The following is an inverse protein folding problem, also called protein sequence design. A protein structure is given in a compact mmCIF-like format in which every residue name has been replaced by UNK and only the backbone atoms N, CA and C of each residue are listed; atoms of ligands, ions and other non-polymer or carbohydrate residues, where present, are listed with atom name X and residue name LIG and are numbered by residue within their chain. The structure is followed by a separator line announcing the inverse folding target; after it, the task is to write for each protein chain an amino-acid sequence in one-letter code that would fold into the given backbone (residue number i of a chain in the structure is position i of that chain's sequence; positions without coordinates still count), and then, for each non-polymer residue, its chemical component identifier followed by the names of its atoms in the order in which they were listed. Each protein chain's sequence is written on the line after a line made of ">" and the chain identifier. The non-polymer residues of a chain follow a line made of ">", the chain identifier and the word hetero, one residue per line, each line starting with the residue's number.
data_IF_729904838466
#
_entry.id   IF_729904838466
#
_cell.length_a   1.000
_cell.length_b   1.000
_cell.length_c   1.000
_cell.angle_alpha   90.00
_cell.angle_beta   90.00
_cell.angle_gamma   90.00
#
_symmetry.space_group_name_H-M   'P 1'
#
loop_
_entity.id
_entity.type
_entity.pdbx_description
1 polymer ?
#
# COMPACT_ATOMS: atom_id res chain seq x y z
N UNK A 1 -15.16 15.15 -8.77
CA UNK A 1 -15.24 14.32 -9.72
C UNK A 1 -16.52 14.13 -10.73
N UNK A 2 -16.66 14.23 -11.88
CA UNK A 2 -17.84 13.86 -12.79
C UNK A 2 -18.24 12.86 -12.39
N UNK A 3 -19.63 12.46 -12.75
CA UNK A 3 -20.48 10.91 -12.94
C UNK A 3 -19.95 10.35 -13.40
N UNK A 4 -19.69 10.19 -14.57
CA UNK A 4 -19.25 9.32 -15.28
C UNK A 4 -17.61 8.63 -15.10
N UNK A 5 -16.83 9.47 -14.48
CA UNK A 5 -15.55 9.10 -14.57
C UNK A 5 -15.55 7.62 -12.43
N UNK A 6 -16.90 8.57 -12.67
CA UNK A 6 -17.11 7.65 -11.10
C UNK A 6 -17.86 6.55 -11.67
N UNK A 7 -18.64 6.43 -12.16
CA UNK A 7 -19.38 5.04 -13.19
C UNK A 7 -18.71 4.20 -13.64
N UNK A 8 -17.46 4.50 -14.64
CA UNK A 8 -16.28 3.97 -15.25
C UNK A 8 -15.03 2.91 -14.38
N UNK A 9 -15.13 3.72 -13.10
CA UNK A 9 -14.35 3.36 -11.95
C UNK A 9 -15.15 2.47 -11.04
N UNK A 10 -16.39 1.96 -11.05
CA UNK A 10 -17.73 1.08 -10.47
C UNK A 10 -17.57 -0.03 -11.00
N UNK A 11 -17.68 0.31 -12.89
CA UNK A 11 -17.61 -1.10 -13.30
C UNK A 11 -16.43 -1.56 -13.24
N UNK A 12 -15.48 -0.98 -13.93
CA UNK A 12 -14.44 -1.91 -13.15
C UNK A 12 -14.06 -2.47 -12.01
N UNK A 13 -14.82 -2.20 -10.58
CA UNK A 13 -14.79 -2.66 -9.86
C UNK A 13 -15.74 -4.17 -9.63
N UNK A 14 -17.12 -3.72 -10.34
CA UNK A 14 -17.47 -4.93 -10.34
C UNK A 14 -16.71 -6.20 -11.06
N UNK A 15 -16.01 -6.05 -12.30
CA UNK A 15 -15.20 -6.81 -12.79
C UNK A 15 -14.11 -7.67 -12.25
N UNK A 16 -13.62 -7.25 -11.08
CA UNK A 16 -12.51 -7.89 -10.60
C UNK A 16 -13.24 -9.33 -9.56
N UNK A 17 -12.00 -9.87 -9.65
CA UNK A 17 -12.38 -11.18 -9.01
C UNK A 17 -12.15 -10.76 -7.11
N UNK A 18 -12.82 -11.57 -6.05
CA UNK A 18 -12.83 -11.81 -5.19
C UNK A 18 -11.73 -10.50 -4.05
N UNK A 19 -11.20 -11.78 -4.80
CA UNK A 19 -9.38 -11.27 -3.92
C UNK A 19 -8.85 -10.20 -3.66
N UNK A 20 -9.19 -9.76 -5.05
CA UNK A 20 -8.89 -8.26 -5.87
C UNK A 20 -10.01 -6.96 -5.52
N UNK A 21 -11.16 -7.32 -5.04
CA UNK A 21 -11.97 -6.60 -5.14
C UNK A 21 -12.13 -5.96 -3.43
N UNK A 22 -11.21 -7.09 -2.50
CA UNK A 22 -10.89 -6.91 -0.81
C UNK A 22 -9.41 -6.07 -0.75
N UNK A 23 -8.78 -6.33 -1.90
CA UNK A 23 -7.63 -5.36 -2.21
C UNK A 23 -7.58 -4.11 -2.62
N UNK A 24 -9.15 -3.76 -3.20
CA UNK A 24 -9.69 -2.24 -3.62
C UNK A 24 -10.36 -1.59 -2.48
N UNK A 25 -10.42 -1.98 -1.10
CA UNK A 25 -10.73 -1.06 0.02
C UNK A 25 -10.09 -0.42 0.20
N UNK A 26 -8.47 -0.09 -0.33
CA UNK A 26 -7.88 1.18 -0.21
C UNK A 26 -7.84 2.25 -1.62
N UNK A 27 -8.89 2.08 -2.13
CA UNK A 27 -9.28 3.03 -3.41
C UNK A 27 -8.28 2.48 -5.08
N UNK A 28 -9.01 3.07 -5.64
CA UNK A 28 -8.09 2.64 -7.32
C UNK A 28 -7.18 3.57 -7.38
N UNK A 29 -6.75 3.82 -7.04
CA UNK A 29 -5.08 5.02 -6.80
C UNK A 29 -4.08 3.54 -6.13
N UNK A 30 -4.37 2.76 -5.03
CA UNK A 30 -3.60 2.04 -4.58
C UNK A 30 -3.48 0.35 -5.26
N UNK A 31 -4.67 0.26 -6.22
CA UNK A 31 -4.92 -0.99 -6.79
C UNK A 31 -4.02 -1.67 -7.89
N UNK A 32 -2.88 -0.77 -8.46
CA UNK A 32 -2.18 -1.09 -9.13
C UNK A 32 -0.80 -1.21 -8.82
N UNK A 33 -0.74 -0.54 -7.79
CA UNK A 33 0.96 -0.70 -7.15
C UNK A 33 0.65 -2.01 -5.99
N UNK A 34 -0.58 -2.24 -5.78
CA UNK A 34 -0.24 -3.23 -4.41
C UNK A 34 -0.19 -4.57 -4.60
N UNK A 35 0.51 -4.91 -5.99
CA UNK A 35 0.53 -6.92 -6.10
C UNK A 35 2.14 -6.24 -5.55
N UNK A 36 2.96 -5.01 -5.58
CA UNK A 36 4.20 -5.41 -5.29
C UNK A 36 4.44 -4.87 -3.89
N UNK A 37 3.43 -4.07 -3.19
CA UNK A 37 3.42 -3.72 -1.96
C UNK A 37 2.80 -4.77 -0.87
N UNK A 38 1.82 -6.06 -1.70
CA UNK A 38 1.45 -6.87 -0.48
C UNK A 38 2.03 -7.77 0.13
N UNK A 39 3.61 -7.82 -0.48
CA UNK A 39 4.78 -8.80 0.43
C UNK A 39 4.68 -7.94 1.70
N UNK A 40 4.34 -6.60 1.96
CA UNK A 40 4.44 -5.70 2.85
C UNK A 40 3.15 -5.77 3.93
N UNK A 41 2.30 -6.79 3.78
CA UNK A 41 0.83 -6.38 3.85
C UNK A 41 0.41 -8.11 5.01
N UNK A 42 1.35 -8.61 3.65
CA UNK A 42 0.96 -10.31 4.42
C UNK A 42 1.33 -10.71 5.66
N UNK A 43 0.99 -11.53 6.31
CA UNK A 43 0.85 -12.02 7.81
C UNK A 43 0.51 -11.05 8.55
N UNK A 44 0.39 -9.27 8.53
CA UNK A 44 -0.19 -8.25 9.51
C UNK A 44 -1.71 -8.25 9.91
N UNK A 45 -1.68 -8.19 11.23
CA UNK A 45 -3.60 -8.50 11.89
C UNK A 45 -3.80 -7.34 10.95
N UNK A 46 -5.72 -7.45 10.99
CA UNK A 46 -6.14 -6.34 10.34
C UNK A 46 -5.98 -4.66 10.86
N UNK A 47 -6.07 -4.86 12.10
CA UNK A 47 -5.55 -3.27 12.46
C UNK A 47 -4.12 -2.69 12.04
N UNK A 48 -3.37 -3.43 12.13
CA UNK A 48 -1.91 -3.29 11.60
C UNK A 48 -1.71 -2.59 9.84
N UNK A 49 -2.84 -3.55 9.34
CA UNK A 49 -3.28 -3.49 8.08
C UNK A 49 -3.49 -1.95 7.75
N UNK A 50 -4.12 -1.54 8.27
CA UNK A 50 -5.13 -0.51 7.83
C UNK A 50 -4.05 0.88 8.50
N UNK A 51 -3.61 0.12 9.42
CA UNK A 51 -2.26 1.56 9.53
C UNK A 51 -1.14 1.91 8.90
N UNK A 52 -1.03 0.76 8.08
CA UNK A 52 0.13 0.78 7.23
C UNK A 52 -0.52 1.29 5.99
N UNK A 53 -2.03 0.85 5.45
CA UNK A 53 -3.00 1.14 4.28
C UNK A 53 -2.74 2.43 4.71
N UNK A 54 -3.26 3.57 5.84
CA UNK A 54 -3.27 4.71 5.81
C UNK A 54 -1.91 5.27 5.41
N UNK A 55 -0.52 4.99 5.92
CA UNK A 55 0.74 5.42 5.36
C UNK A 55 1.14 5.84 4.29
N UNK A 56 0.78 4.31 3.51
CA UNK A 56 0.48 4.18 2.16
C UNK A 56 -0.13 5.44 0.78
N UNK A 57 -1.59 5.77 1.74
CA UNK A 57 -2.31 6.48 1.17
C UNK A 57 -1.58 7.92 0.68
N UNK A 58 -1.17 8.22 2.24
CA UNK A 58 -0.09 9.71 2.43
C UNK A 58 1.15 9.76 1.33
N UNK A 59 1.60 8.62 0.85
CA UNK A 59 3.00 8.58 -0.32
C UNK A 59 2.10 9.22 -1.63
N UNK A 60 2.84 9.74 -1.95
CA UNK A 60 2.72 9.70 -3.85
C UNK A 60 3.02 9.00 -4.56
N UNK A 61 2.38 8.94 -5.87
CA UNK A 61 2.45 7.85 -6.72
C UNK A 61 3.68 6.98 -7.28
N UNK A 62 4.68 8.27 -7.63
CA UNK A 62 6.33 7.86 -7.89
C UNK A 62 6.85 7.05 -7.04
N UNK A 63 6.08 7.33 -5.20
CA UNK A 63 7.40 6.70 -4.51
C UNK A 63 6.81 5.58 -3.55
N UNK A 64 5.56 5.22 -4.03
CA UNK A 64 4.80 4.47 -3.93
C UNK A 64 5.01 2.79 -4.83
N UNK A 65 4.98 3.69 -6.16
CA UNK A 65 5.71 2.87 -7.37
C UNK A 65 7.14 1.85 -6.56
N UNK A 66 8.14 3.06 -6.76
CA UNK A 66 9.50 2.82 -6.26
C UNK A 66 9.93 1.81 -4.63
N UNK A 67 9.09 1.79 -3.59
CA UNK A 67 8.58 1.35 -2.41
C UNK A 67 8.09 0.38 -3.05
N UNK A 68 7.24 0.26 -4.04
CA UNK A 68 6.81 -1.65 -4.82
C UNK A 68 8.15 -2.35 -5.09
N UNK A 69 8.76 -1.72 -5.86
CA UNK A 69 10.77 -2.05 -6.47
C UNK A 69 11.03 -2.58 -5.30
N UNK A 70 11.21 -1.92 -4.45
CA UNK A 70 12.31 -1.98 -2.77
C UNK A 70 11.87 -3.18 -2.27
N UNK A 71 10.33 -3.28 -1.53
CA UNK A 71 10.04 -4.48 -1.17
C UNK A 71 10.31 -5.28 -1.69
N UNK A 72 9.98 -5.73 -3.00
CA UNK A 72 9.97 -6.94 -4.02
C UNK A 72 11.38 -7.72 -4.04
N UNK A 73 12.54 -6.68 -3.81
CA UNK A 73 13.85 -7.12 -3.46
C UNK A 73 14.20 -7.58 -2.15
N UNK A 74 13.31 -7.03 -0.66
CA UNK A 74 13.56 -7.12 0.54
C UNK A 74 13.51 -8.61 0.84
N UNK A 75 14.48 -8.89 1.40
CA UNK A 75 14.04 -10.64 1.99
C UNK A 75 12.80 -10.56 3.37
N UNK A 76 12.80 -11.39 3.99
CA UNK A 76 11.30 -11.97 4.51
C UNK A 76 11.53 -10.42 6.37
N UNK A 77 13.10 -10.91 6.48
CA UNK A 77 13.09 -10.34 8.26
C UNK A 77 13.21 -8.85 7.96
N UNK A 78 13.90 -7.98 6.35
CA UNK A 78 13.77 -7.08 6.35
C UNK A 78 12.19 -6.41 6.17
N UNK A 79 11.61 -6.89 5.44
CA UNK A 79 10.38 -6.38 5.44
C UNK A 79 9.45 -6.59 6.65
N UNK A 80 9.51 -7.64 7.82
CA UNK A 80 9.67 -7.60 8.74
C UNK A 80 9.71 -6.66 9.87
N UNK A 81 11.10 -6.02 9.37
CA UNK A 81 11.67 -4.63 10.14
C UNK A 81 11.15 -3.45 10.14
N UNK A 82 11.03 -3.33 8.88
CA UNK A 82 10.63 -2.03 7.97
C UNK A 82 8.77 -1.65 8.86
N UNK A 83 7.95 -3.10 8.58
CA UNK A 83 6.78 -3.12 9.05
C UNK A 83 6.81 -2.31 10.83
N UNK A 84 7.61 -3.26 11.58
CA UNK A 84 7.76 -3.22 12.68
C UNK A 84 8.27 -1.48 13.27
N UNK A 85 8.78 -0.62 12.29
CA UNK A 85 9.58 0.41 12.67
C UNK A 85 8.54 1.24 12.14
N UNK A 86 7.53 1.17 11.17
CA UNK A 86 6.28 2.02 10.70
C UNK A 86 5.22 1.95 11.84
N UNK A 87 4.95 0.83 12.17
CA UNK A 87 3.92 0.85 13.24
C UNK A 87 4.51 1.53 14.77
N UNK A 88 5.61 0.94 15.18
CA UNK A 88 5.85 1.65 16.49
C UNK A 88 5.88 3.02 16.37
N UNK A 89 5.77 3.82 15.27
CA UNK A 89 6.09 5.02 15.24
C UNK A 89 4.99 5.68 15.09
N UNK A 90 4.94 7.12 15.74
CA UNK A 90 3.58 8.16 15.70
C UNK A 90 2.90 8.11 13.96
N UNK A 91 1.93 8.55 13.77
CA UNK A 91 1.22 8.56 12.78
C UNK A 91 2.19 9.20 11.60
N UNK A 92 2.12 10.55 12.15
CA UNK A 92 2.48 11.95 11.44
C UNK A 92 3.89 11.20 11.13
N UNK A 93 4.72 10.50 11.45
CA UNK A 93 6.05 9.55 10.75
C UNK A 93 6.12 8.18 10.27
N UNK A 94 5.03 7.69 9.89
CA UNK A 94 4.70 6.43 9.24
C UNK A 94 5.14 6.83 7.70
N UNK A 95 4.36 7.98 7.27
CA UNK A 95 4.75 7.97 5.91
C UNK A 95 6.25 8.77 5.35
N UNK A 96 6.94 9.56 6.22
CA UNK A 96 8.40 9.71 6.47
C UNK A 96 9.36 8.50 5.91
N UNK A 97 8.71 7.36 7.02
CA UNK A 97 10.01 6.26 7.21
C UNK A 97 9.57 5.00 5.49
N UNK A 98 7.97 5.23 5.49
CA UNK A 98 7.84 4.81 4.02
C UNK A 98 8.50 5.35 2.98
N UNK A 99 8.66 6.59 2.88
CA UNK A 99 9.38 7.28 1.54
C UNK A 99 11.03 7.28 1.69
N UNK A 100 11.31 7.38 2.90
CA UNK A 100 12.84 6.58 3.29
C UNK A 100 13.56 5.80 2.44
N UNK A 101 12.19 4.30 3.09
CA UNK A 101 12.26 2.77 2.24
C UNK A 101 12.30 2.54 1.19
N UNK A 102 11.26 3.57 0.11
CA UNK A 102 12.03 3.50 -0.74
C UNK A 102 12.85 4.55 -1.57
N UNK A 103 13.44 5.48 -0.69
CA UNK A 103 14.95 5.80 -1.39
C UNK A 103 15.69 5.42 -1.25
N UNK A 104 16.08 4.41 0.12
CA UNK A 104 16.95 3.51 0.10
C UNK A 104 17.57 2.68 -1.20
N UNK A 105 19.05 2.82 -1.01
CA UNK A 105 19.74 1.81 -2.25
C UNK A 105 19.44 0.67 -2.33
#
# INVERSE_FOLDING_TARGET
>A
MPEAERSALRAAFAALPAQRQRDWALGPRLGRELPGLRPLLAFVPAAEQAALGAALEGLGATTRQALAERVAAMGTAERAALRGRVLAAPPERRVALLAEAAAAP
#
